data_IF_103088580358
#
_entry.id   IF_103088580358
#
_cell.length_a   1.000
_cell.length_b   1.000
_cell.length_c   1.000
_cell.angle_alpha   90.00
_cell.angle_beta   90.00
_cell.angle_gamma   90.00
#
_symmetry.space_group_name_H-M   'P 1'
#
loop_
_entity.id
_entity.type
_entity.pdbx_description
1 polymer ?
#
# COMPACT_ATOMS: atom_id res chain seq x y z
N UNK A 1 -12.78 -6.69 7.73
CA UNK A 1 -13.89 -6.59 6.91
C UNK A 1 -13.57 -6.60 5.12
N UNK A 2 -12.87 -5.59 4.85
CA UNK A 2 -13.06 -5.81 3.10
C UNK A 2 -11.80 -7.21 2.92
N UNK A 3 -10.82 -7.17 3.36
CA UNK A 3 -9.86 -8.36 2.95
C UNK A 3 -10.29 -9.56 3.07
N UNK A 4 -10.84 -9.97 3.66
CA UNK A 4 -11.62 -10.90 4.24
C UNK A 4 -12.51 -11.85 2.86
N UNK A 5 -13.21 -10.71 2.61
CA UNK A 5 -13.74 -10.99 1.24
C UNK A 5 -12.86 -11.54 -0.43
N UNK A 6 -11.89 -10.88 -0.08
CA UNK A 6 -11.10 -10.83 -1.51
C UNK A 6 -10.38 -11.91 -1.42
N UNK A 7 -9.89 -12.34 0.18
CA UNK A 7 -8.96 -13.17 0.39
C UNK A 7 -9.27 -14.44 0.30
N UNK A 8 -10.69 -14.50 1.05
CA UNK A 8 -11.30 -15.99 1.08
C UNK A 8 -12.37 -16.45 -0.30
N UNK A 9 -12.10 -15.26 -1.17
CA UNK A 9 -12.74 -16.14 -2.76
C UNK A 9 -11.60 -16.73 -3.34
N UNK A 10 -10.39 -15.81 -3.07
CA UNK A 10 -9.38 -16.55 -4.18
C UNK A 10 -8.12 -17.21 -3.15
N UNK A 11 -8.25 -18.44 -3.60
CA UNK A 11 -7.37 -19.15 -2.30
C UNK A 11 -5.05 -18.90 -3.11
N UNK A 12 -5.13 -18.33 -4.09
CA UNK A 12 -4.05 -18.10 -4.18
C UNK A 12 -3.61 -16.02 -4.94
N UNK A 13 -4.49 -15.62 -4.10
CA UNK A 13 -4.23 -14.20 -3.70
C UNK A 13 -3.42 -14.02 -2.88
N UNK A 14 -2.08 -13.16 -2.61
CA UNK A 14 -1.39 -12.83 -2.19
C UNK A 14 -1.34 -11.34 -1.93
N UNK A 15 -1.47 -10.66 -0.82
CA UNK A 15 -1.51 -9.51 -0.08
C UNK A 15 -0.12 -8.81 -0.29
N UNK A 16 0.09 -7.41 -0.78
CA UNK A 16 1.44 -6.73 -0.72
C UNK A 16 0.75 -5.15 -0.01
N UNK A 17 1.60 -5.16 1.22
CA UNK A 17 1.11 -3.81 1.89
C UNK A 17 2.41 -3.09 1.87
N UNK A 18 1.60 -1.88 1.56
CA UNK A 18 2.77 -0.80 0.88
C UNK A 18 2.59 0.32 2.18
N UNK A 19 3.57 -0.53 2.90
CA UNK A 19 3.98 1.01 4.13
C UNK A 19 4.50 2.16 3.81
N UNK A 20 3.96 3.58 4.47
CA UNK A 20 4.07 4.62 4.61
C UNK A 20 3.72 5.54 5.19
N UNK A 21 4.52 6.82 5.79
CA UNK A 21 4.12 7.84 6.98
C UNK A 21 3.09 8.91 6.11
N UNK A 22 2.04 9.70 6.88
CA UNK A 22 1.46 10.14 5.97
C UNK A 22 1.88 11.29 5.45
N UNK A 23 3.10 11.32 5.94
CA UNK A 23 3.86 12.84 5.44
C UNK A 23 4.19 12.34 3.92
N UNK A 24 5.04 11.30 3.55
CA UNK A 24 5.81 10.76 2.64
C UNK A 24 4.37 10.53 1.52
N UNK A 25 3.66 9.81 2.06
CA UNK A 25 2.35 9.83 0.87
C UNK A 25 1.94 10.90 0.85
N UNK A 26 1.50 11.89 1.40
CA UNK A 26 0.99 13.44 1.32
C UNK A 26 1.76 14.09 0.22
N UNK A 27 3.46 14.41 0.51
CA UNK A 27 4.20 15.15 -0.68
C UNK A 27 4.53 14.00 -1.83
N UNK A 28 4.17 12.81 -1.83
CA UNK A 28 4.24 12.28 -3.36
C UNK A 28 2.75 12.31 -4.04
N UNK A 29 1.98 12.66 -3.52
CA UNK A 29 0.57 12.95 -3.98
C UNK A 29 0.53 14.39 -4.49
N UNK A 30 0.99 15.27 -3.61
CA UNK A 30 1.07 17.22 -4.23
C UNK A 30 2.09 16.88 -5.20
N UNK A 31 3.25 16.27 -5.48
CA UNK A 31 4.12 16.09 -6.37
C UNK A 31 3.12 15.83 -7.45
N UNK A 32 1.86 15.13 -7.71
CA UNK A 32 1.67 14.66 -9.07
C UNK A 32 0.58 16.03 -9.72
N UNK A 33 0.76 16.46 -10.61
CA UNK A 33 -0.17 17.61 -11.27
C UNK A 33 -1.32 17.24 -11.42
N UNK A 34 -2.17 15.77 -11.62
CA UNK A 34 -3.36 15.21 -11.51
C UNK A 34 -3.85 14.85 -10.54
N UNK A 35 -4.68 14.91 -10.53
CA UNK A 35 -6.62 15.15 -9.48
C UNK A 35 -5.92 15.06 -8.01
N UNK A 36 -6.50 16.07 -7.33
CA UNK A 36 -7.73 16.10 -6.43
C UNK A 36 -7.75 15.03 -5.66
N UNK A 37 -6.73 15.36 -4.17
CA UNK A 37 -7.05 14.10 -3.37
C UNK A 37 -7.49 15.56 -2.23
N UNK A 38 -8.85 15.79 -1.03
CA UNK A 38 -8.92 16.35 -0.32
C UNK A 38 -8.09 16.19 0.58
N UNK A 39 -7.48 16.80 1.58
CA UNK A 39 -6.56 17.03 2.68
C UNK A 39 -7.18 16.16 3.51
N UNK A 40 -8.24 16.00 3.31
CA UNK A 40 -8.86 15.08 4.86
C UNK A 40 -8.35 13.63 4.67
N UNK A 41 -8.81 13.71 3.03
CA UNK A 41 -8.93 11.96 2.58
C UNK A 41 -7.87 11.05 3.37
N UNK A 42 -6.56 11.55 3.11
CA UNK A 42 -5.36 10.73 3.66
C UNK A 42 -5.09 10.65 4.92
N UNK A 43 -6.61 11.80 5.84
CA UNK A 43 -6.21 11.76 7.38
C UNK A 43 -7.36 10.50 7.43
N UNK A 44 -8.07 10.32 6.78
CA UNK A 44 -9.49 9.47 7.21
C UNK A 44 -8.90 7.96 6.68
N UNK A 45 -8.39 8.04 6.00
CA UNK A 45 -7.79 6.58 4.87
C UNK A 45 -6.47 6.21 6.43
N UNK A 46 -6.23 6.89 6.71
CA UNK A 46 -4.89 6.56 7.81
C UNK A 46 -5.97 6.30 9.23
N UNK A 47 -6.70 6.72 9.24
CA UNK A 47 -7.50 6.23 10.52
C UNK A 47 -8.15 4.91 10.26
N UNK A 48 -9.13 4.56 9.11
CA UNK A 48 -9.42 3.51 9.10
C UNK A 48 -8.68 2.57 8.91
N UNK A 49 -7.30 2.43 8.97
CA UNK A 49 -6.44 1.58 8.13
C UNK A 49 -5.84 0.33 9.05
N UNK A 50 -6.30 -0.64 9.00
CA UNK A 50 -6.00 -1.94 9.67
C UNK A 50 -4.57 -2.51 9.04
N UNK A 51 -3.47 -2.04 9.76
CA UNK A 51 -2.49 -3.01 9.21
C UNK A 51 -2.47 -4.75 9.18
N UNK A 52 -2.46 -5.28 7.91
CA UNK A 52 -2.86 -6.45 7.57
C UNK A 52 -1.67 -7.51 8.68
N UNK A 53 -1.90 -8.38 9.03
CA UNK A 53 -1.09 -9.62 9.90
C UNK A 53 -0.32 -10.49 8.55
N UNK A 54 -1.03 -11.12 7.43
CA UNK A 54 -0.78 -12.02 6.63
C UNK A 54 -0.35 -11.60 4.80
N UNK A 55 0.35 -10.56 4.83
CA UNK A 55 0.62 -10.04 3.72
C UNK A 55 2.66 -9.63 4.02
N UNK A 56 2.67 -9.31 2.35
CA UNK A 56 3.92 -8.86 2.74
C UNK A 56 3.96 -7.43 2.47
N UNK A 57 4.62 -6.83 3.78
CA UNK A 57 5.03 -5.18 3.80
C UNK A 57 6.18 -4.76 3.43
N UNK A 58 6.35 -3.93 2.59
CA UNK A 58 7.08 -3.27 1.79
C UNK A 58 7.06 -2.00 2.01
N UNK A 59 8.30 -1.12 2.60
CA UNK A 59 8.34 0.47 2.77
C UNK A 59 8.47 0.97 1.69
N UNK A 60 7.11 1.94 1.20
CA UNK A 60 7.15 2.83 0.23
C UNK A 60 8.51 3.93 0.15
N UNK A 61 8.77 3.82 1.12
CA UNK A 61 9.93 4.89 1.53
C UNK A 61 11.30 4.55 0.17
N UNK A 62 11.44 3.42 0.30
CA UNK A 62 12.43 2.62 -0.63
C UNK A 62 12.28 3.43 -2.14
N UNK A 63 13.37 2.97 -3.20
CA UNK A 63 13.16 3.41 -4.64
C UNK A 63 12.21 2.66 -5.14
N UNK A 64 11.67 3.23 -5.96
CA UNK A 64 10.91 2.16 -6.60
C UNK A 64 11.09 0.40 -7.01
N UNK A 65 12.16 0.59 -7.57
CA UNK A 65 12.90 -0.35 -8.70
C UNK A 65 13.61 -1.21 -7.26
N UNK A 66 13.61 -1.02 -6.09
CA UNK A 66 14.08 -1.48 -4.93
C UNK A 66 12.72 -2.26 -4.34
N UNK A 67 11.47 -1.88 -4.59
CA UNK A 67 10.25 -2.37 -4.24
C UNK A 67 9.78 -3.14 -5.15
N UNK A 68 9.81 -3.29 -6.45
CA UNK A 68 9.83 -4.01 -7.37
C UNK A 68 10.38 -5.30 -6.95
N UNK A 69 12.02 -5.24 -7.28
CA UNK A 69 12.29 -6.48 -6.66
C UNK A 69 12.67 -7.57 -5.41
N UNK A 70 11.53 -6.65 -4.72
CA UNK A 70 11.65 -7.06 -2.93
C UNK A 70 10.20 -7.92 -3.35
N UNK A 71 9.05 -7.59 -4.07
CA UNK A 71 7.97 -8.18 -4.40
C UNK A 71 8.41 -9.29 -5.69
N UNK A 72 9.12 -8.91 -6.33
CA UNK A 72 9.54 -10.37 -7.41
C UNK A 72 9.93 -11.41 -6.32
N UNK A 73 10.81 -11.07 -5.94
CA UNK A 73 11.39 -11.88 -5.28
C UNK A 73 10.92 -12.83 -3.83
N UNK A 74 10.16 -11.87 -3.13
CA UNK A 74 9.33 -12.59 -2.47
C UNK A 74 8.14 -13.48 -2.95
N UNK A 75 7.91 -13.59 -3.95
CA UNK A 75 6.62 -14.07 -4.83
C UNK A 75 7.47 -15.13 -5.70
N UNK A 76 9.16 -15.18 -6.64
CA UNK A 76 9.23 -15.79 -7.15
C UNK A 76 8.82 -15.29 -8.67
N UNK A 77 8.74 -14.57 -9.18
CA UNK A 77 8.30 -14.02 -10.52
C UNK A 77 9.38 -13.29 -11.31
#
# INVERSE_FOLDING_TARGET
MYRELLVGALAQTRLVYLRGSPALIGGRLEARQAHFMPPGLLASQFETLEEPDDALTVDIALPVDEIVETIRGAFSI
#
